data_IF_663895355606
#
_entry.id   IF_663895355606
#
_cell.length_a   1.000
_cell.length_b   1.000
_cell.length_c   1.000
_cell.angle_alpha   90.00
_cell.angle_beta   90.00
_cell.angle_gamma   90.00
#
_symmetry.space_group_name_H-M   'P 1'
#
loop_
_entity.id
_entity.type
_entity.pdbx_description
1 polymer ?
#
# COMPACT_ATOMS: atom_id res chain seq x y z
N UNK A 1 22.11 29.04 -37.74
CA UNK A 1 21.36 28.16 -36.83
C UNK A 1 22.30 27.44 -36.14
N UNK A 2 22.34 27.26 -34.73
CA UNK A 2 22.85 26.17 -33.92
C UNK A 2 22.32 25.44 -34.06
N UNK A 3 22.37 23.70 -34.32
CA UNK A 3 21.05 23.28 -34.25
C UNK A 3 21.95 22.41 -33.51
N UNK A 4 20.84 22.56 -32.04
CA UNK A 4 21.09 21.76 -30.54
C UNK A 4 20.07 21.06 -31.02
N UNK A 5 20.88 19.51 -31.27
CA UNK A 5 20.53 18.23 -31.44
C UNK A 5 20.51 18.20 -30.02
N UNK A 6 19.49 18.23 -29.52
CA UNK A 6 18.72 17.73 -28.47
C UNK A 6 19.51 16.04 -27.97
N UNK A 7 20.21 15.62 -27.11
CA UNK A 7 20.53 14.40 -26.91
C UNK A 7 19.48 13.57 -26.99
N UNK A 8 19.84 12.26 -27.35
CA UNK A 8 18.48 11.32 -27.41
C UNK A 8 18.20 10.82 -25.57
N UNK A 9 17.03 11.22 -25.18
CA UNK A 9 15.83 10.76 -24.04
C UNK A 9 16.51 9.44 -23.67
N UNK A 10 16.99 8.99 -22.49
CA UNK A 10 16.88 7.91 -21.99
C UNK A 10 15.19 7.18 -22.13
N UNK A 11 14.34 7.13 -22.52
CA UNK A 11 12.96 6.69 -21.97
C UNK A 11 12.78 5.32 -21.03
N UNK A 12 14.34 4.56 -21.64
CA UNK A 12 13.85 3.17 -20.12
C UNK A 12 14.50 3.17 -19.13
N UNK A 13 15.13 4.25 -19.04
CA UNK A 13 15.48 4.90 -17.27
C UNK A 13 13.69 5.20 -16.73
N UNK A 14 13.47 6.03 -17.59
CA UNK A 14 12.11 6.91 -17.10
C UNK A 14 11.03 6.11 -16.83
N UNK A 15 10.95 4.96 -18.03
CA UNK A 15 9.73 4.00 -17.60
C UNK A 15 9.83 3.01 -16.17
N UNK A 16 10.78 2.49 -16.21
CA UNK A 16 11.27 1.92 -15.11
C UNK A 16 10.93 2.24 -13.41
N UNK A 17 11.26 3.81 -13.55
CA UNK A 17 11.00 5.12 -12.66
C UNK A 17 10.13 5.03 -12.41
N UNK A 18 8.84 5.15 -12.96
CA UNK A 18 7.66 5.38 -12.98
C UNK A 18 7.09 4.00 -12.92
N UNK A 19 6.90 2.81 -13.23
CA UNK A 19 6.59 1.51 -12.73
C UNK A 19 6.72 1.87 -11.29
N UNK A 20 8.04 2.18 -11.05
CA UNK A 20 8.53 2.26 -8.94
C UNK A 20 7.45 2.95 -8.78
N UNK A 21 7.79 4.34 -9.30
CA UNK A 21 6.61 5.25 -8.55
C UNK A 21 4.97 4.96 -8.39
N UNK A 22 4.37 3.62 -9.57
CA UNK A 22 2.88 3.49 -9.49
C UNK A 22 3.25 2.24 -8.42
N UNK A 23 3.18 1.25 -8.14
CA UNK A 23 4.10 0.64 -7.62
C UNK A 23 4.11 0.95 -6.20
N UNK A 24 4.67 1.95 -5.96
CA UNK A 24 4.76 2.31 -4.22
C UNK A 24 3.62 2.74 -4.14
N UNK A 25 3.03 4.08 -5.04
CA UNK A 25 2.00 5.10 -4.55
C UNK A 25 0.67 4.02 -4.21
N UNK A 26 0.32 3.24 -5.40
CA UNK A 26 -0.86 1.97 -5.14
C UNK A 26 -0.77 1.39 -3.26
N UNK A 27 0.53 0.99 -3.22
CA UNK A 27 0.70 0.61 -1.91
C UNK A 27 0.67 1.32 -0.64
N UNK A 28 0.88 2.53 -0.61
CA UNK A 28 0.92 3.53 0.61
C UNK A 28 -0.60 3.90 0.17
N UNK A 29 -0.96 4.36 -1.03
CA UNK A 29 -2.63 4.49 -0.87
C UNK A 29 -3.29 3.18 -0.23
N UNK A 30 -3.27 2.10 -0.17
CA UNK A 30 -3.70 0.93 0.36
C UNK A 30 -3.46 0.60 1.85
N UNK A 31 -2.30 0.81 2.00
CA UNK A 31 -2.16 1.24 3.46
C UNK A 31 -2.59 2.39 4.16
N UNK A 32 -2.59 3.10 4.02
CA UNK A 32 -3.26 4.72 4.42
C UNK A 32 -5.01 4.07 4.53
N UNK A 33 -5.56 3.53 3.71
CA UNK A 33 -7.05 3.07 3.64
C UNK A 33 -7.05 2.09 4.91
N UNK A 34 -6.19 0.87 5.08
CA UNK A 34 -6.11 0.21 6.11
C UNK A 34 -5.99 0.54 7.32
N UNK A 35 -5.22 1.72 7.28
CA UNK A 35 -5.34 2.54 8.91
C UNK A 35 -6.39 3.04 9.16
N UNK A 36 -6.87 4.16 8.53
CA UNK A 36 -8.16 4.27 8.19
C UNK A 36 -9.15 3.44 9.16
N UNK A 37 -9.22 2.52 8.22
CA UNK A 37 -10.03 1.36 8.97
C UNK A 37 -9.87 1.04 10.60
N UNK A 38 -9.02 0.97 10.41
CA UNK A 38 -8.28 0.40 12.10
C UNK A 38 -8.76 1.37 12.90
N UNK A 39 -8.27 2.52 12.92
CA UNK A 39 -8.39 3.77 13.56
C UNK A 39 -9.89 3.67 14.15
N UNK A 40 -10.69 3.63 13.22
CA UNK A 40 -12.31 3.28 13.16
C UNK A 40 -12.30 2.01 13.91
N UNK A 41 -11.82 0.91 13.60
CA UNK A 41 -11.96 -0.35 14.88
C UNK A 41 -11.72 0.24 15.92
N UNK A 42 -10.17 0.72 16.17
CA UNK A 42 -10.41 1.68 17.57
C UNK A 42 -11.04 2.71 18.06
N UNK A 43 -11.62 3.32 17.62
CA UNK A 43 -12.59 4.14 17.86
C UNK A 43 -14.13 3.28 18.60
N UNK A 44 -14.37 2.53 18.02
CA UNK A 44 -15.53 1.54 18.29
C UNK A 44 -15.57 0.42 19.69
N UNK A 45 -13.47 0.80 20.28
CA UNK A 45 -13.61 0.21 21.98
C UNK A 45 -12.22 -1.29 21.36
N UNK A 46 -12.23 -1.45 19.72
CA UNK A 46 -11.46 -2.83 19.65
C UNK A 46 -10.03 -2.61 19.44
N UNK A 47 -9.05 -1.73 20.38
CA UNK A 47 -7.84 -1.40 20.03
C UNK A 47 -6.71 -2.57 19.59
N UNK A 48 -7.37 -3.27 20.21
CA UNK A 48 -6.09 -4.71 20.37
C UNK A 48 -6.28 -4.92 18.88
N UNK A 49 -7.83 -5.13 18.13
CA UNK A 49 -7.69 -5.40 16.96
C UNK A 49 -7.28 -4.20 15.85
N UNK A 50 -7.78 -3.38 16.53
CA UNK A 50 -6.74 -2.10 15.19
C UNK A 50 -5.25 -2.26 15.25
N UNK A 51 -4.62 -2.37 16.63
CA UNK A 51 -3.48 -2.29 16.72
C UNK A 51 -2.71 -3.69 15.84
N UNK A 52 -3.31 -4.75 15.81
CA UNK A 52 -2.93 -6.14 15.04
C UNK A 52 -3.14 -5.81 13.96
N UNK A 53 -4.56 -4.96 13.04
CA UNK A 53 -4.65 -4.67 11.93
C UNK A 53 -3.30 -3.68 11.37
N UNK A 54 -2.83 -2.98 11.83
CA UNK A 54 -2.22 -2.26 11.47
C UNK A 54 -0.86 -2.91 11.59
N UNK A 55 -0.61 -3.81 12.46
CA UNK A 55 1.05 -4.81 12.07
C UNK A 55 0.70 -5.37 11.09
N UNK A 56 -0.32 -6.24 10.80
CA UNK A 56 -1.02 -6.75 9.16
C UNK A 56 -0.77 -5.95 8.17
N UNK A 57 -1.13 -4.50 8.15
CA UNK A 57 -0.40 -3.52 7.33
C UNK A 57 0.26 -3.61 6.77
N UNK A 58 1.54 -3.18 7.82
CA UNK A 58 2.47 -3.04 7.25
C UNK A 58 3.56 -4.02 6.63
N UNK A 59 3.53 -5.56 7.45
CA UNK A 59 3.40 -6.57 6.97
C UNK A 59 2.92 -7.09 5.21
N UNK A 60 1.90 -6.59 4.69
CA UNK A 60 0.97 -6.79 4.09
C UNK A 60 1.36 -5.68 2.78
N UNK A 61 2.21 -4.58 3.60
CA UNK A 61 2.78 -3.67 2.60
C UNK A 61 4.34 -4.15 1.81
N UNK A 62 5.24 -5.03 2.96
CA UNK A 62 6.33 -5.70 2.83
C UNK A 62 5.92 -6.68 1.61
N UNK A 63 5.36 -7.89 1.92
CA UNK A 63 4.62 -8.27 0.77
C UNK A 63 4.29 -7.76 -0.49
N UNK A 64 3.47 -6.89 -0.77
CA UNK A 64 3.09 -6.38 -1.87
C UNK A 64 4.20 -5.22 -2.24
N UNK A 65 5.32 -5.11 -1.94
CA UNK A 65 6.58 -4.61 -2.50
C UNK A 65 7.23 -5.60 -2.97
N UNK A 66 7.35 -7.07 -2.61
CA UNK A 66 7.78 -8.13 -3.19
C UNK A 66 6.88 -8.76 -4.04
N UNK A 67 5.50 -8.11 -4.59
CA UNK A 67 4.72 -8.90 -5.30
C UNK A 67 4.36 -7.84 -6.33
N UNK A 68 5.25 -6.69 -6.49
CA UNK A 68 5.45 -6.00 -7.78
C UNK A 68 4.00 -4.79 -7.24
N UNK A 69 4.47 -4.65 -6.32
CA UNK A 69 3.13 -3.36 -6.54
C UNK A 69 1.66 -3.77 -5.78
N UNK A 70 1.84 -5.34 -5.61
CA UNK A 70 0.07 -5.61 -5.04
C UNK A 70 -0.42 -5.27 -3.86
N UNK A 71 -1.44 -4.36 -3.91
CA UNK A 71 -2.07 -4.53 -2.37
C UNK A 71 -2.59 -5.61 -1.70
N UNK A 72 -3.19 -6.64 -2.91
CA UNK A 72 -3.82 -8.05 -2.17
C UNK A 72 -3.57 -8.57 -0.96
N UNK A 73 -2.32 -8.51 -0.46
CA UNK A 73 -1.97 -8.82 1.05
C UNK A 73 -2.10 -7.91 2.37
N UNK A 74 -2.21 -6.55 1.63
CA UNK A 74 -3.11 -5.43 2.51
C UNK A 74 -4.66 -5.90 2.78
N UNK A 75 -4.99 -5.92 1.63
CA UNK A 75 -6.52 -5.61 1.54
C UNK A 75 -6.80 -7.12 2.08
N UNK A 76 -6.27 -8.10 2.02
CA UNK A 76 -6.81 -9.34 3.02
C UNK A 76 -6.22 -9.31 4.21
N UNK A 77 -5.48 -8.75 4.52
CA UNK A 77 -5.39 -8.55 6.03
C UNK A 77 -6.33 -7.74 6.78
N UNK A 78 -6.32 -6.90 5.91
CA UNK A 78 -7.58 -5.65 6.51
C UNK A 78 -9.34 -6.43 6.56
N UNK A 79 -9.15 -7.47 5.45
CA UNK A 79 -10.62 -7.79 5.70
C UNK A 79 -10.66 -9.15 6.94
N UNK A 80 -9.72 -9.64 6.85
CA UNK A 80 -9.55 -10.60 7.80
C UNK A 80 -9.92 -9.81 9.82
N UNK A 81 -9.11 -8.74 9.73
CA UNK A 81 -9.27 -8.04 10.90
C UNK A 81 -10.82 -7.65 11.11
N UNK A 82 -11.87 -7.10 9.74
CA UNK A 82 -12.65 -6.27 9.77
C UNK A 82 -13.91 -7.77 9.94
N UNK A 83 -13.56 -9.00 9.33
CA UNK A 83 -14.04 -10.34 10.25
C UNK A 83 -14.41 -10.64 11.36
N UNK A 84 -13.07 -10.13 12.09
CA UNK A 84 -12.79 -10.71 13.55
C UNK A 84 -13.58 -9.23 14.49
N UNK A 85 -13.39 -8.61 13.85
CA UNK A 85 -14.36 -7.11 14.46
C UNK A 85 -15.67 -7.74 14.55
N UNK A 86 -16.28 -8.41 13.37
CA UNK A 86 -17.64 -8.41 13.35
C UNK A 86 -18.01 -9.70 14.24
N UNK A 87 -17.30 -10.20 14.40
CA UNK A 87 -17.41 -11.89 15.11
C UNK A 87 -17.34 -11.51 16.30
N UNK A 88 -16.06 -10.63 16.70
CA UNK A 88 -15.79 -10.72 18.56
C UNK A 88 -16.01 -9.29 19.00
N UNK A 89 -15.86 -8.00 18.13
CA UNK A 89 -15.99 -6.72 18.46
C UNK A 89 -16.78 -6.29 19.06
#
# INVERSE_FOLDING_TARGET
MAEHSHPPMDYDAHQRTYAGFIQLTVLTVAFCIAVVIMLAIGNAGAWGLAGLGVFLAVIGTAVGVMMKGSPWPIAIGTLVVLALFVLFG
#
